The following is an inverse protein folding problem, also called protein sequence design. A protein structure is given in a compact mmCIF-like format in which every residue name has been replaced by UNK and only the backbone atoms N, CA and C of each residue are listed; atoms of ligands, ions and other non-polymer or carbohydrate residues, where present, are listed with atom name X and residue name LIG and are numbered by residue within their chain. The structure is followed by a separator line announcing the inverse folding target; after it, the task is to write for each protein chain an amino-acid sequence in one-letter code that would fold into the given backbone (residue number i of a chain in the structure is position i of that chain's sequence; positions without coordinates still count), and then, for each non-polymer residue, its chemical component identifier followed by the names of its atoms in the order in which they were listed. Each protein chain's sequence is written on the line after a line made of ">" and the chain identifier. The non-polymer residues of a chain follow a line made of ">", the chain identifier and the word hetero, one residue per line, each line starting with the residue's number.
data_IF_013340087768
#
_entry.id   IF_013340087768
#
_cell.length_a   1.000
_cell.length_b   1.000
_cell.length_c   1.000
_cell.angle_alpha   90.00
_cell.angle_beta   90.00
_cell.angle_gamma   90.00
#
_symmetry.space_group_name_H-M   'P 1'
#
loop_
_entity.id
_entity.type
_entity.pdbx_description
1 polymer ?
#
# COMPACT_ATOMS: atom_id res chain seq x y z
N UNK A 1 -85.06 38.88 -34.16
CA UNK A 1 -84.72 38.12 -33.10
C UNK A 1 -83.64 37.06 -33.17
N UNK A 2 -83.40 36.75 -34.90
CA UNK A 2 -82.42 35.85 -34.99
C UNK A 2 -80.92 36.25 -35.30
N UNK A 3 -80.41 37.27 -35.38
CA UNK A 3 -79.24 38.05 -35.87
C UNK A 3 -79.09 38.31 -34.21
N UNK A 4 -79.70 38.65 -33.08
CA UNK A 4 -79.48 38.83 -31.47
C UNK A 4 -78.77 37.60 -30.69
N UNK A 5 -79.91 36.43 -31.23
CA UNK A 5 -79.54 35.02 -30.89
C UNK A 5 -77.61 34.53 -31.06
N UNK A 6 -77.44 34.94 -32.65
CA UNK A 6 -75.73 34.93 -33.14
C UNK A 6 -75.05 35.81 -32.61
N UNK A 7 -75.24 37.24 -31.94
CA UNK A 7 -74.62 37.96 -31.43
C UNK A 7 -74.65 36.95 -29.80
N UNK A 8 -75.60 36.66 -29.65
CA UNK A 8 -74.97 36.22 -27.81
C UNK A 8 -74.42 34.76 -28.15
N UNK A 9 -74.54 34.10 -28.91
CA UNK A 9 -73.72 32.80 -29.73
C UNK A 9 -72.26 32.50 -29.29
N UNK A 10 -71.79 33.57 -30.61
CA UNK A 10 -70.50 34.50 -31.00
C UNK A 10 -70.10 35.03 -29.33
N UNK A 11 -70.39 35.67 -28.90
CA UNK A 11 -70.05 35.81 -27.55
C UNK A 11 -69.80 35.04 -26.51
N UNK A 12 -70.19 34.31 -26.50
CA UNK A 12 -70.23 33.08 -25.64
C UNK A 12 -69.32 32.32 -25.82
N UNK A 13 -68.97 31.82 -27.33
CA UNK A 13 -67.97 31.53 -27.68
C UNK A 13 -66.93 31.94 -27.69
N UNK A 14 -66.60 33.37 -27.90
CA UNK A 14 -65.23 34.10 -27.00
C UNK A 14 -65.41 33.93 -25.85
N UNK A 15 -65.77 33.90 -25.11
CA UNK A 15 -65.80 33.93 -24.04
C UNK A 15 -65.49 32.75 -23.02
N UNK A 16 -65.84 31.41 -23.56
CA UNK A 16 -65.64 30.41 -23.36
C UNK A 16 -63.75 30.13 -24.14
N UNK A 17 -63.70 30.53 -25.22
CA UNK A 17 -62.46 30.44 -25.81
C UNK A 17 -61.46 31.40 -24.93
N UNK A 18 -61.93 32.23 -24.53
CA UNK A 18 -60.80 33.47 -23.23
C UNK A 18 -60.60 32.41 -22.09
N UNK A 19 -61.79 31.58 -21.59
CA UNK A 19 -61.46 31.13 -20.36
C UNK A 19 -60.49 29.80 -20.51
N UNK A 20 -60.56 29.15 -21.86
CA UNK A 20 -59.99 28.31 -22.08
C UNK A 20 -58.71 28.54 -22.22
N UNK A 21 -58.18 29.69 -22.67
CA UNK A 21 -57.26 30.31 -23.35
C UNK A 21 -56.37 30.45 -21.62
N UNK A 22 -56.81 31.13 -20.62
CA UNK A 22 -55.92 31.09 -18.70
C UNK A 22 -55.98 30.10 -18.50
N UNK A 23 -55.77 28.69 -19.23
CA UNK A 23 -55.91 27.37 -18.54
C UNK A 23 -54.08 27.56 -18.98
N UNK A 24 -52.84 27.25 -18.26
CA UNK A 24 -51.61 27.03 -18.00
C UNK A 24 -51.00 26.08 -17.16
N UNK A 25 -50.71 25.68 -17.62
CA UNK A 25 -49.74 24.16 -16.92
C UNK A 25 -48.02 24.44 -16.79
N UNK A 26 -48.00 24.73 -14.87
CA UNK A 26 -46.69 25.02 -14.64
C UNK A 26 -46.08 23.46 -14.42
N UNK A 27 -44.53 22.82 -14.71
CA UNK A 27 -44.11 21.38 -14.64
C UNK A 27 -43.70 21.59 -13.46
N UNK A 28 -43.91 20.15 -12.93
CA UNK A 28 -43.29 20.32 -11.57
C UNK A 28 -42.01 20.49 -11.03
N UNK A 29 -40.90 20.63 -12.87
CA UNK A 29 -39.48 21.19 -12.42
C UNK A 29 -39.96 23.04 -12.07
N UNK A 30 -40.64 23.65 -12.75
CA UNK A 30 -41.03 24.80 -12.75
C UNK A 30 -41.25 25.45 -11.86
N UNK A 31 -41.16 26.59 -11.36
CA UNK A 31 -42.18 27.94 -10.94
C UNK A 31 -42.58 28.77 -11.64
N UNK A 32 -44.17 28.95 -11.39
CA UNK A 32 -44.76 29.81 -12.04
C UNK A 32 -44.83 31.29 -11.44
N UNK A 33 -44.13 32.82 -12.17
CA UNK A 33 -44.24 33.38 -10.97
C UNK A 33 -45.47 34.85 -12.24
N UNK A 34 -46.41 34.77 -11.30
CA UNK A 34 -48.10 35.81 -11.63
C UNK A 34 -47.32 37.12 -12.03
N UNK A 35 -47.71 37.99 -13.00
CA UNK A 35 -47.66 39.23 -13.29
C UNK A 35 -49.21 39.98 -13.28
N UNK A 36 -49.20 40.69 -12.71
CA UNK A 36 -50.79 42.01 -12.74
C UNK A 36 -50.27 42.81 -13.48
N UNK A 37 -50.70 42.95 -14.57
CA UNK A 37 -50.43 44.67 -15.19
C UNK A 37 -49.08 45.24 -15.12
N UNK A 38 -48.05 43.80 -15.24
CA UNK A 38 -46.43 44.28 -15.20
C UNK A 38 -46.00 43.96 -13.47
N UNK A 39 -46.84 44.16 -12.56
CA UNK A 39 -46.20 44.35 -11.11
C UNK A 39 -46.51 42.52 -10.50
N UNK A 40 -45.14 42.14 -9.26
CA UNK A 40 -45.32 40.90 -8.89
C UNK A 40 -46.95 40.49 -8.53
N UNK A 41 -47.74 39.67 -8.57
CA UNK A 41 -48.28 39.38 -7.35
C UNK A 41 -48.34 37.78 -6.85
N UNK A 42 -47.54 36.98 -7.24
CA UNK A 42 -47.20 35.27 -6.12
C UNK A 42 -46.66 34.44 -7.10
N UNK A 43 -45.99 33.57 -6.00
CA UNK A 43 -45.14 32.54 -7.38
C UNK A 43 -46.43 31.59 -7.05
N UNK A 44 -46.57 30.45 -8.21
CA UNK A 44 -47.31 29.39 -7.97
C UNK A 44 -46.56 27.91 -8.28
N UNK A 45 -46.56 27.03 -7.47
CA UNK A 45 -46.21 25.32 -7.59
C UNK A 45 -46.81 25.02 -9.53
N UNK A 46 -45.91 23.99 -9.13
CA UNK A 46 -46.90 22.95 -10.39
C UNK A 46 -48.07 22.95 -10.45
N UNK A 47 -48.70 22.05 -11.24
CA UNK A 47 -49.94 21.77 -11.42
C UNK A 47 -50.72 22.89 -12.63
N UNK A 48 -52.15 22.92 -12.89
CA UNK A 48 -52.71 23.55 -13.33
C UNK A 48 -53.50 24.73 -12.63
N UNK A 49 -53.09 25.76 -13.34
CA UNK A 49 -53.14 27.35 -13.17
C UNK A 49 -54.36 27.87 -13.74
N UNK A 50 -55.01 28.53 -13.17
CA UNK A 50 -55.86 29.71 -14.12
C UNK A 50 -55.20 31.12 -14.22
N UNK A 51 -55.29 31.79 -15.17
CA UNK A 51 -54.34 32.95 -14.79
C UNK A 51 -55.37 33.70 -16.08
N UNK A 52 -55.51 35.18 -16.11
CA UNK A 52 -56.68 35.62 -16.58
C UNK A 52 -56.02 36.22 -17.61
N UNK A 53 -56.16 35.76 -18.85
CA UNK A 53 -55.74 36.47 -20.51
C UNK A 53 -55.60 37.81 -20.44
N UNK A 54 -54.82 38.67 -20.88
CA UNK A 54 -54.88 40.29 -21.20
C UNK A 54 -54.16 40.97 -20.01
N UNK A 55 -54.61 40.51 -18.79
CA UNK A 55 -54.77 41.25 -17.50
C UNK A 55 -53.20 40.59 -16.90
N UNK A 56 -52.85 39.12 -17.01
CA UNK A 56 -52.09 38.41 -15.85
C UNK A 56 -51.21 37.79 -17.03
N UNK A 57 -50.20 37.34 -16.79
CA UNK A 57 -48.45 37.08 -17.07
C UNK A 57 -48.38 36.13 -16.37
N UNK A 58 -47.71 34.59 -16.74
CA UNK A 58 -46.94 33.84 -16.11
C UNK A 58 -45.58 33.53 -17.05
N UNK A 59 -44.92 34.18 -16.03
CA UNK A 59 -43.15 33.70 -16.17
C UNK A 59 -43.07 32.30 -15.37
N UNK A 60 -42.32 31.27 -16.65
CA UNK A 60 -42.25 30.09 -15.82
C UNK A 60 -40.70 30.33 -16.04
N UNK A 61 -39.69 29.35 -14.62
CA UNK A 61 -38.48 29.52 -13.94
C UNK A 61 -38.30 28.39 -13.43
N UNK A 62 -37.17 27.65 -14.58
CA UNK A 62 -36.82 26.47 -14.21
C UNK A 62 -35.73 26.25 -12.80
N UNK A 63 -36.24 25.38 -12.11
CA UNK A 63 -35.76 25.13 -10.39
C UNK A 63 -34.57 24.13 -10.64
N UNK A 64 -34.36 23.57 -12.07
CA UNK A 64 -33.13 22.08 -12.07
C UNK A 64 -31.56 22.58 -12.03
N UNK A 65 -30.90 22.26 -11.35
CA UNK A 65 -29.17 22.45 -12.20
C UNK A 65 -29.34 22.90 -13.32
N UNK A 66 -28.78 23.66 -13.99
CA UNK A 66 -28.54 24.03 -15.20
C UNK A 66 -26.89 24.61 -15.11
N UNK A 67 -26.64 24.18 -16.33
CA UNK A 67 -25.06 24.55 -17.11
C UNK A 67 -24.75 26.06 -17.61
N UNK A 68 -23.53 26.77 -17.34
CA UNK A 68 -23.25 27.84 -18.19
C UNK A 68 -21.76 27.56 -18.66
N UNK A 69 -21.64 27.77 -19.72
CA UNK A 69 -20.38 27.36 -20.24
C UNK A 69 -19.57 28.76 -20.04
N UNK A 70 -18.29 29.12 -19.74
CA UNK A 70 -17.49 30.31 -19.54
C UNK A 70 -16.70 30.48 -20.75
N UNK A 71 -16.92 31.00 -21.38
CA UNK A 71 -16.15 31.10 -22.97
C UNK A 71 -14.48 31.15 -22.61
N UNK A 72 -13.73 30.74 -23.32
CA UNK A 72 -11.99 30.58 -23.30
C UNK A 72 -11.34 32.35 -22.95
N UNK A 73 -10.52 32.26 -21.94
CA UNK A 73 -10.00 33.91 -22.10
C UNK A 73 -8.57 33.41 -21.63
N UNK A 74 -7.62 34.65 -22.44
CA UNK A 74 -6.49 34.67 -21.72
C UNK A 74 -6.16 35.22 -20.36
N UNK A 75 -5.27 34.56 -19.61
CA UNK A 75 -4.97 34.96 -18.54
C UNK A 75 -3.12 34.83 -18.30
N UNK A 76 -2.78 35.75 -17.45
CA UNK A 76 -1.34 35.80 -17.24
C UNK A 76 -1.42 35.67 -15.76
N UNK A 77 -0.31 34.25 -15.47
CA UNK A 77 -0.12 33.95 -14.47
C UNK A 77 1.13 34.61 -13.38
N UNK A 78 1.08 34.43 -12.30
CA UNK A 78 2.20 34.95 -11.52
C UNK A 78 3.48 34.65 -12.16
N UNK A 79 3.76 33.69 -13.38
CA UNK A 79 5.39 33.83 -13.33
C UNK A 79 5.33 34.17 -14.83
N UNK A 80 4.04 35.21 -14.99
CA UNK A 80 4.34 35.66 -16.29
C UNK A 80 4.23 35.18 -17.37
N UNK A 81 3.23 33.84 -17.96
CA UNK A 81 2.94 32.83 -18.34
C UNK A 81 1.65 33.30 -19.03
N UNK A 82 1.14 33.48 -20.26
CA UNK A 82 0.19 33.77 -20.80
C UNK A 82 -0.65 32.35 -20.75
N UNK A 83 -1.71 31.86 -20.25
CA UNK A 83 -2.51 30.50 -20.55
C UNK A 83 -4.27 30.83 -20.95
N UNK A 84 -4.46 29.85 -21.57
CA UNK A 84 -5.79 30.07 -21.92
C UNK A 84 -6.53 29.40 -21.43
N UNK A 85 -7.83 29.94 -20.38
CA UNK A 85 -8.18 29.24 -19.54
C UNK A 85 -9.87 29.40 -19.61
N UNK A 86 -10.97 27.76 -19.55
CA UNK A 86 -12.08 28.13 -19.75
C UNK A 86 -12.88 27.32 -18.59
N UNK A 87 -13.62 27.19 -17.94
CA UNK A 87 -14.68 27.01 -16.77
C UNK A 87 -16.05 26.59 -17.38
N UNK A 88 -16.73 25.72 -16.72
CA UNK A 88 -18.16 25.69 -16.34
C UNK A 88 -18.79 25.91 -15.16
N UNK A 89 -19.93 26.10 -15.37
CA UNK A 89 -20.52 26.57 -13.98
C UNK A 89 -22.08 25.79 -13.90
N UNK A 90 -22.07 25.43 -12.83
CA UNK A 90 -23.36 24.60 -12.05
C UNK A 90 -24.18 25.58 -10.91
N UNK A 91 -25.32 25.88 -11.74
CA UNK A 91 -25.65 26.63 -10.73
C UNK A 91 -27.40 26.13 -10.79
N UNK A 92 -28.36 26.51 -9.49
CA UNK A 92 -29.57 25.80 -9.38
C UNK A 92 -30.28 27.58 -9.09
N UNK A 93 -31.52 27.56 -9.43
CA UNK A 93 -32.22 28.64 -8.90
C UNK A 93 -32.95 28.23 -7.88
N UNK A 94 -32.79 29.39 -6.56
CA UNK A 94 -33.03 28.78 -5.24
C UNK A 94 -34.54 30.12 -5.07
N UNK A 95 -34.26 30.99 -5.20
CA UNK A 95 -35.39 32.22 -5.34
C UNK A 95 -35.72 32.42 -6.44
N UNK A 96 -36.78 32.21 -7.40
CA UNK A 96 -37.11 32.81 -8.70
C UNK A 96 -37.40 33.93 -8.61
N UNK A 97 -38.20 34.75 -8.34
CA UNK A 97 -38.74 35.93 -8.04
C UNK A 97 -37.15 36.89 -8.26
N UNK A 98 -35.97 36.71 -6.97
CA UNK A 98 -34.98 37.37 -7.36
C UNK A 98 -34.46 37.14 -8.79
N UNK A 99 -34.38 36.16 -8.92
CA UNK A 99 -33.64 35.44 -10.80
C UNK A 99 -34.55 36.21 -11.91
N UNK A 100 -35.37 36.58 -11.34
CA UNK A 100 -36.26 37.50 -12.47
C UNK A 100 -36.05 38.55 -12.44
N UNK A 101 -36.22 39.31 -10.95
CA UNK A 101 -36.43 40.71 -11.17
C UNK A 101 -35.12 41.10 -10.66
N UNK A 102 -34.74 40.89 -10.12
CA UNK A 102 -33.01 41.39 -9.59
C UNK A 102 -31.85 41.52 -10.56
N UNK A 103 -31.97 40.62 -11.92
CA UNK A 103 -30.74 40.56 -12.82
C UNK A 103 -31.70 40.51 -14.20
N UNK A 104 -31.31 41.52 -15.28
CA UNK A 104 -31.98 41.44 -16.47
C UNK A 104 -31.05 40.06 -17.15
N UNK A 105 -30.25 39.74 -17.04
CA UNK A 105 -30.07 38.17 -17.90
C UNK A 105 -28.36 37.61 -17.07
N UNK A 106 -29.11 37.30 -16.07
CA UNK A 106 -28.29 36.15 -15.22
C UNK A 106 -27.05 35.70 -15.82
N UNK A 107 -27.30 34.72 -17.30
CA UNK A 107 -26.62 34.22 -17.76
C UNK A 107 -25.03 34.99 -18.32
N UNK A 108 -25.59 36.44 -18.79
CA UNK A 108 -24.48 37.35 -19.33
C UNK A 108 -23.75 37.79 -17.86
N UNK A 109 -24.51 37.91 -16.76
CA UNK A 109 -23.80 38.86 -15.71
C UNK A 109 -22.93 37.83 -14.84
N UNK A 110 -23.67 36.56 -14.65
CA UNK A 110 -22.35 35.00 -13.80
C UNK A 110 -21.30 35.56 -14.71
N UNK A 111 -21.56 35.45 -16.06
CA UNK A 111 -20.25 34.80 -16.86
C UNK A 111 -19.37 35.81 -17.02
N UNK A 112 -19.76 37.17 -17.18
CA UNK A 112 -18.90 38.30 -16.65
C UNK A 112 -18.60 38.44 -15.18
N UNK A 113 -18.54 37.56 -14.51
CA UNK A 113 -18.45 37.99 -12.81
C UNK A 113 -17.40 36.83 -13.09
N UNK A 114 -17.57 35.15 -13.76
CA UNK A 114 -16.62 34.19 -13.47
C UNK A 114 -15.58 34.62 -14.15
N UNK A 115 -15.69 34.71 -15.15
CA UNK A 115 -14.32 35.46 -16.46
C UNK A 115 -13.47 36.45 -15.60
N UNK A 116 -14.18 37.32 -14.65
CA UNK A 116 -13.06 38.14 -14.02
C UNK A 116 -12.17 37.53 -12.76
N UNK A 117 -13.00 37.05 -12.28
CA UNK A 117 -12.59 35.87 -10.81
C UNK A 117 -11.91 35.26 -11.60
N UNK A 118 -11.84 34.31 -12.30
CA UNK A 118 -11.34 33.21 -13.64
C UNK A 118 -10.03 34.06 -13.62
N UNK A 119 -9.61 34.99 -13.98
CA UNK A 119 -8.62 36.01 -14.29
C UNK A 119 -7.64 36.05 -12.77
N UNK A 120 -8.46 36.70 -11.91
CA UNK A 120 -8.11 36.63 -10.43
C UNK A 120 -7.05 35.57 -9.84
N UNK A 121 -8.12 34.76 -9.84
CA UNK A 121 -7.54 33.68 -9.22
C UNK A 121 -6.41 32.83 -10.01
N UNK A 122 -6.81 32.21 -11.32
CA UNK A 122 -5.62 32.10 -12.12
C UNK A 122 -4.32 32.68 -12.07
N UNK A 123 -4.64 34.36 -12.20
CA UNK A 123 -3.34 35.16 -12.49
C UNK A 123 -2.60 35.33 -11.02
N UNK A 124 -3.37 34.75 -9.74
CA UNK A 124 -2.53 34.71 -8.66
C UNK A 124 -1.49 33.53 -8.13
N UNK A 125 -1.62 32.79 -9.02
CA UNK A 125 -0.80 30.98 -9.36
C UNK A 125 0.31 31.25 -10.42
N UNK A 126 1.33 30.64 -9.57
CA UNK A 126 2.35 30.25 -11.02
C UNK A 126 1.61 28.94 -11.97
N UNK A 127 1.94 28.95 -12.87
CA UNK A 127 1.80 27.83 -13.79
C UNK A 127 1.48 26.61 -13.28
N UNK A 128 2.64 25.87 -12.36
CA UNK A 128 2.40 24.54 -12.24
C UNK A 128 1.66 24.60 -11.13
N UNK A 129 1.17 25.34 -10.44
CA UNK A 129 0.31 25.44 -9.12
C UNK A 129 -1.22 25.06 -9.88
N UNK A 130 -1.63 26.38 -11.06
CA UNK A 130 -2.76 26.47 -11.52
C UNK A 130 -2.88 25.28 -12.53
N UNK A 131 -1.85 24.12 -12.81
CA UNK A 131 -1.95 22.81 -13.30
C UNK A 131 -2.36 21.74 -12.40
N UNK A 132 -2.03 22.03 -11.46
CA UNK A 132 -1.81 21.05 -10.45
C UNK A 132 -2.97 21.13 -9.49
N UNK A 133 -3.45 22.39 -9.18
CA UNK A 133 -4.26 22.52 -7.91
C UNK A 133 -6.09 22.87 -8.39
N UNK A 134 -6.53 21.95 -9.32
CA UNK A 134 -7.81 22.43 -9.74
C UNK A 134 -8.55 22.73 -8.89
N UNK A 135 -8.65 21.56 -8.46
CA UNK A 135 -9.76 21.46 -7.10
C UNK A 135 -9.68 23.03 -5.93
N UNK A 136 -8.75 23.60 -5.86
CA UNK A 136 -8.77 25.03 -4.86
C UNK A 136 -8.71 26.10 -5.43
N UNK A 137 -8.66 25.94 -7.17
CA UNK A 137 -9.53 26.69 -8.02
C UNK A 137 -11.15 26.84 -8.42
N UNK A 138 -11.12 25.24 -8.20
CA UNK A 138 -12.74 25.29 -8.61
C UNK A 138 -13.64 26.05 -6.98
N UNK A 139 -13.17 25.13 -6.03
CA UNK A 139 -13.68 25.60 -4.53
C UNK A 139 -13.43 27.34 -4.28
N UNK A 140 -12.44 28.29 -4.21
CA UNK A 140 -12.53 29.60 -4.43
C UNK A 140 -13.31 29.95 -5.43
N UNK A 141 -13.43 29.95 -6.79
CA UNK A 141 -14.42 30.13 -7.67
C UNK A 141 -15.89 30.17 -7.10
N UNK A 142 -16.29 28.74 -6.84
CA UNK A 142 -17.36 28.11 -6.40
C UNK A 142 -17.95 29.53 -6.12
N UNK A 143 -17.01 29.80 -4.57
CA UNK A 143 -17.74 30.42 -2.89
C UNK A 143 -18.12 31.92 -3.61
N UNK A 144 -16.52 32.54 -4.58
CA UNK A 144 -16.81 34.14 -5.00
C UNK A 144 -18.21 34.10 -5.55
N UNK A 145 -18.21 33.13 -6.52
CA UNK A 145 -19.54 33.22 -7.59
C UNK A 145 -20.96 33.13 -6.61
N UNK A 146 -21.19 32.35 -5.82
CA UNK A 146 -22.15 31.92 -4.50
C UNK A 146 -22.44 33.26 -4.00
N UNK A 147 -21.75 33.75 -3.33
CA UNK A 147 -21.59 35.18 -2.31
C UNK A 147 -22.14 36.11 -3.52
N UNK A 148 -22.15 36.24 -4.41
CA UNK A 148 -22.37 37.29 -5.68
C UNK A 148 -23.67 36.90 -6.42
N UNK A 149 -23.67 35.71 -6.08
CA UNK A 149 -25.40 35.05 -7.04
C UNK A 149 -26.71 35.14 -6.34
N UNK A 150 -26.24 34.70 -4.81
CA UNK A 150 -27.16 35.09 -3.92
C UNK A 150 -28.31 36.21 -3.50
N UNK A 151 -27.49 37.22 -3.61
CA UNK A 151 -28.17 38.45 -4.24
C UNK A 151 -29.29 38.03 -5.58
N UNK A 152 -29.11 37.16 -6.65
CA UNK A 152 -29.66 37.26 -7.51
C UNK A 152 -31.19 35.57 -7.07
N UNK A 153 -30.97 34.93 -6.11
CA UNK A 153 -31.54 34.02 -5.63
C UNK A 153 -31.26 32.58 -6.64
N UNK A 154 -29.61 32.65 -6.93
CA UNK A 154 -28.91 31.45 -7.27
C UNK A 154 -28.19 31.05 -7.07
N UNK A 155 -28.30 29.62 -6.43
CA UNK A 155 -26.89 29.18 -5.59
C UNK A 155 -26.10 28.66 -6.92
N UNK A 156 -24.86 28.45 -6.23
CA UNK A 156 -23.88 27.77 -7.69
C UNK A 156 -23.65 26.68 -7.00
N UNK A 157 -23.55 25.83 -7.65
CA UNK A 157 -23.22 24.37 -7.15
C UNK A 157 -21.65 23.95 -6.96
N UNK A 158 -21.83 23.84 -8.17
CA UNK A 158 -19.77 23.81 -8.25
C UNK A 158 -19.81 24.98 -9.28
N UNK A 159 -17.79 24.90 -9.88
CA UNK A 159 -17.41 25.19 -10.52
C UNK A 159 -16.46 24.17 -11.13
N UNK A 160 -16.17 23.86 -12.75
CA UNK A 160 -15.07 23.20 -12.96
C UNK A 160 -14.11 24.00 -14.31
N UNK A 161 -12.94 23.67 -14.07
CA UNK A 161 -12.29 24.23 -15.10
C UNK A 161 -12.19 23.05 -16.19
N UNK A 162 -12.66 23.22 -17.00
CA UNK A 162 -12.28 22.62 -18.19
C UNK A 162 -10.82 22.07 -18.74
N UNK A 163 -10.18 23.11 -19.24
CA UNK A 163 -9.43 22.96 -19.26
C UNK A 163 -7.87 24.67 -19.29
N UNK A 164 -6.62 24.29 -18.97
CA UNK A 164 -5.81 25.43 -19.10
C UNK A 164 -4.87 25.08 -20.02
N UNK A 165 -4.41 25.63 -20.83
CA UNK A 165 -4.15 25.51 -22.61
C UNK A 165 -2.62 26.45 -22.04
N UNK A 166 -1.37 26.33 -21.65
CA UNK A 166 -0.25 27.12 -22.06
C UNK A 166 0.25 27.17 -23.66
N UNK A 167 0.87 28.36 -23.78
CA UNK A 167 1.20 28.48 -25.09
C UNK A 167 2.26 27.15 -25.22
N UNK A 168 2.44 27.22 -26.68
CA UNK A 168 2.88 25.46 -27.04
C UNK A 168 4.26 25.64 -26.45
N UNK A 169 5.16 26.74 -26.94
CA UNK A 169 6.66 26.68 -26.39
C UNK A 169 6.92 26.83 -24.99
N UNK A 170 5.74 27.16 -24.37
CA UNK A 170 6.35 26.46 -23.04
C UNK A 170 5.82 25.38 -22.66
N UNK A 171 5.02 24.83 -22.84
CA UNK A 171 4.60 23.41 -22.74
C UNK A 171 5.62 22.40 -23.27
N UNK A 172 6.76 22.70 -24.81
CA UNK A 172 7.38 21.86 -24.65
C UNK A 172 8.98 22.08 -24.05
N UNK A 173 9.33 23.17 -23.41
CA UNK A 173 9.63 23.68 -22.28
C UNK A 173 9.90 22.69 -21.10
N UNK A 174 8.33 22.61 -20.67
CA UNK A 174 7.90 21.66 -19.30
C UNK A 174 7.99 20.17 -19.46
N UNK A 175 8.15 19.71 -21.28
CA UNK A 175 8.37 18.44 -21.39
C UNK A 175 9.39 17.74 -21.35
N UNK A 176 10.23 19.05 -22.09
CA UNK A 176 12.19 18.21 -21.84
C UNK A 176 12.08 18.60 -20.29
N UNK A 177 11.82 19.88 -19.46
CA UNK A 177 12.32 19.31 -18.11
C UNK A 177 11.38 18.40 -17.18
N UNK A 178 10.47 17.96 -17.20
CA UNK A 178 9.55 17.22 -16.49
C UNK A 178 10.29 15.35 -17.27
N UNK A 179 10.75 15.07 -18.21
CA UNK A 179 11.79 14.18 -19.11
C UNK A 179 12.70 14.06 -18.37
N UNK A 180 13.77 15.35 -18.53
CA UNK A 180 14.44 14.75 -17.67
C UNK A 180 14.93 14.78 -16.27
N UNK A 181 13.88 15.18 -15.37
CA UNK A 181 13.43 14.80 -13.95
C UNK A 181 13.00 13.46 -14.13
N UNK A 182 12.27 12.84 -14.45
CA UNK A 182 11.67 11.69 -14.60
C UNK A 182 13.12 10.79 -15.00
N UNK A 183 13.91 10.69 -16.14
CA UNK A 183 14.99 9.98 -16.27
C UNK A 183 15.94 10.07 -14.98
N UNK A 184 16.30 11.36 -14.26
CA UNK A 184 17.18 11.38 -13.40
C UNK A 184 16.84 10.64 -12.02
N UNK A 185 15.26 11.20 -11.63
CA UNK A 185 14.31 9.96 -10.83
C UNK A 185 14.44 8.67 -10.60
N UNK A 186 14.69 8.23 -12.34
CA UNK A 186 14.60 6.57 -12.73
C UNK A 186 16.08 6.43 -12.34
N UNK A 187 17.08 6.83 -12.48
CA UNK A 187 18.27 6.47 -12.41
C UNK A 187 18.83 6.58 -11.14
N UNK A 188 17.90 7.27 -10.50
CA UNK A 188 18.71 7.37 -8.74
C UNK A 188 18.00 6.27 -8.03
N UNK A 189 16.69 6.18 -8.27
CA UNK A 189 15.98 5.15 -7.83
C UNK A 189 16.47 3.39 -8.31
N UNK A 190 16.85 3.18 -9.64
CA UNK A 190 17.95 2.23 -10.35
C UNK A 190 19.19 1.94 -9.33
N UNK A 191 19.30 3.03 -9.02
CA UNK A 191 20.77 2.69 -8.31
C UNK A 191 20.89 2.35 -6.87
N UNK A 192 19.75 3.06 -6.25
CA UNK A 192 19.67 2.90 -5.07
C UNK A 192 19.23 1.60 -4.51
N UNK A 193 18.00 0.77 -5.72
CA UNK A 193 17.93 -0.82 -5.68
C UNK A 193 18.88 -1.32 -5.94
N UNK A 194 19.89 -1.13 -6.75
CA UNK A 194 20.91 -1.67 -6.89
C UNK A 194 21.70 -2.44 -5.75
N UNK A 195 21.95 -1.01 -4.95
CA UNK A 195 22.82 -0.81 -3.67
C UNK A 195 21.96 -1.54 -2.56
N UNK A 196 20.50 -2.04 -2.32
CA UNK A 196 19.78 -2.25 -1.92
C UNK A 196 19.73 -3.90 -1.98
N UNK A 197 19.92 -3.85 -3.27
CA UNK A 197 19.96 -5.72 -3.70
C UNK A 197 21.57 -6.13 -3.31
N UNK A 198 22.57 -5.63 -3.42
CA UNK A 198 23.97 -5.67 -3.34
C UNK A 198 24.25 -6.09 -1.59
N UNK A 199 23.35 -4.78 -0.76
CA UNK A 199 23.64 -4.92 0.46
C UNK A 199 22.71 -6.14 1.20
N UNK A 200 21.37 -6.32 0.32
CA UNK A 200 20.93 -7.50 1.34
C UNK A 200 21.35 -8.83 0.95
N UNK A 201 21.71 -9.16 -0.35
CA UNK A 201 22.44 -10.09 -0.93
C UNK A 201 23.92 -10.53 0.04
N UNK A 202 24.58 -9.61 0.32
CA UNK A 202 25.98 -9.83 1.07
C UNK A 202 25.52 -10.08 2.35
N UNK A 203 24.34 -9.63 3.15
CA UNK A 203 23.76 -9.92 4.37
C UNK A 203 23.18 -11.69 4.49
N UNK A 204 22.45 -11.89 3.60
CA UNK A 204 22.12 -12.98 3.16
C UNK A 204 23.27 -14.63 2.75
N UNK A 205 24.09 -13.75 2.42
CA UNK A 205 25.58 -14.69 2.24
C UNK A 205 26.30 -14.66 3.71
N UNK A 206 26.46 -13.48 4.50
CA UNK A 206 27.04 -13.87 5.65
C UNK A 206 26.03 -14.89 6.60
N UNK A 207 24.86 -14.02 6.91
CA UNK A 207 23.77 -15.03 7.67
C UNK A 207 23.54 -16.55 7.39
N UNK A 208 23.54 -17.19 5.86
CA UNK A 208 23.76 -18.02 5.78
C UNK A 208 25.12 -19.03 6.06
N UNK A 209 25.96 -18.46 6.05
CA UNK A 209 27.67 -18.66 6.24
C UNK A 209 27.49 -18.54 8.01
N UNK A 210 26.90 -18.35 8.51
CA UNK A 210 27.02 -18.04 10.34
C UNK A 210 26.28 -19.32 10.54
N UNK A 211 24.68 -19.62 10.08
CA UNK A 211 24.13 -20.56 10.32
C UNK A 211 24.87 -21.60 10.40
N UNK A 212 25.26 -21.61 9.07
CA UNK A 212 25.96 -22.84 8.57
C UNK A 212 27.20 -23.34 9.85
N UNK A 213 27.73 -22.40 10.19
CA UNK A 213 28.99 -22.59 10.83
C UNK A 213 28.47 -23.01 12.18
N UNK A 214 27.52 -22.10 12.63
CA UNK A 214 26.36 -22.57 13.73
C UNK A 214 26.16 -23.99 13.93
N UNK A 215 25.17 -24.47 12.99
CA UNK A 215 25.01 -26.02 12.52
C UNK A 215 25.99 -26.68 12.85
N UNK A 216 27.13 -26.51 12.35
CA UNK A 216 28.21 -27.51 12.15
C UNK A 216 28.85 -27.76 13.50
N UNK A 217 29.14 -26.31 14.40
CA UNK A 217 30.10 -26.66 15.57
C UNK A 217 28.35 -27.63 16.70
N UNK A 218 27.14 -27.52 16.61
CA UNK A 218 26.33 -28.25 17.48
C UNK A 218 26.01 -29.41 16.99
N UNK A 219 26.36 -29.72 15.71
CA UNK A 219 26.34 -31.23 14.97
C UNK A 219 27.79 -31.71 15.84
N UNK A 220 29.16 -31.58 15.61
CA UNK A 220 30.22 -31.92 16.29
C UNK A 220 29.73 -31.78 18.12
N UNK A 221 29.19 -30.96 18.34
CA UNK A 221 29.26 -30.78 19.73
C UNK A 221 27.90 -32.31 20.47
N UNK A 222 26.99 -32.05 19.58
CA UNK A 222 25.88 -33.52 19.41
C UNK A 222 26.54 -34.42 19.89
N UNK A 223 27.62 -35.23 18.52
CA UNK A 223 28.26 -36.00 18.21
C UNK A 223 28.88 -36.53 19.33
N UNK A 224 30.10 -35.27 19.48
CA UNK A 224 31.01 -35.66 20.91
C UNK A 224 30.08 -35.77 21.89
N UNK A 225 29.32 -35.71 22.66
CA UNK A 225 28.37 -35.46 23.60
C UNK A 225 27.79 -36.86 23.15
N UNK A 226 27.33 -37.60 22.28
CA UNK A 226 26.64 -38.63 22.31
C UNK A 226 27.82 -39.94 22.05
N UNK A 227 29.35 -39.67 22.00
CA UNK A 227 30.64 -40.59 22.50
C UNK A 227 30.80 -40.92 23.65
N UNK A 228 31.08 -39.66 23.88
CA UNK A 228 31.08 -39.66 25.97
C UNK A 228 29.95 -40.20 26.64
N UNK A 229 29.09 -40.65 26.20
CA UNK A 229 27.28 -41.05 26.82
C UNK A 229 27.42 -42.54 26.56
N UNK A 230 27.62 -42.80 24.73
CA UNK A 230 28.28 -43.83 25.05
C UNK A 230 29.49 -44.85 26.02
N UNK A 231 30.60 -44.24 25.72
CA UNK A 231 31.66 -44.69 26.36
C UNK A 231 31.76 -45.17 27.97
N UNK A 232 30.76 -43.62 28.56
CA UNK A 232 30.58 -43.79 29.82
C UNK A 232 29.58 -44.69 30.16
N UNK A 233 28.07 -45.37 29.29
CA UNK A 233 27.65 -46.08 29.47
C UNK A 233 28.07 -47.61 29.56
N UNK A 234 28.83 -47.85 28.25
CA UNK A 234 29.89 -48.97 28.64
C UNK A 234 30.85 -49.62 29.40
N UNK A 235 31.45 -48.39 29.70
CA UNK A 235 32.07 -48.81 30.78
C UNK A 235 31.30 -48.71 32.53
N UNK A 236 30.41 -48.46 32.59
CA UNK A 236 29.38 -48.44 33.59
C UNK A 236 28.84 -49.62 33.69
N UNK A 237 28.12 -50.00 32.07
CA UNK A 237 27.97 -51.58 32.20
C UNK A 237 28.95 -52.66 32.42
N UNK A 238 30.56 -52.19 31.81
CA UNK A 238 31.52 -53.35 32.15
C UNK A 238 31.84 -53.37 33.61
N UNK A 239 32.16 -52.15 34.36
CA UNK A 239 32.21 -52.22 35.72
C UNK A 239 31.16 -52.88 36.58
N UNK A 240 29.84 -52.85 36.15
CA UNK A 240 28.49 -54.06 36.81
C UNK A 240 28.47 -54.99 36.44
N UNK A 241 29.48 -55.64 34.67
CA UNK A 241 29.60 -56.93 34.82
C UNK A 241 30.59 -57.47 35.81
N UNK A 242 31.65 -56.53 35.72
CA UNK A 242 32.84 -56.83 36.28
C UNK A 242 31.96 -57.42 38.07
N UNK A 243 31.72 -56.44 38.64
CA UNK A 243 31.67 -56.70 39.72
C UNK A 243 30.42 -57.47 40.18
N UNK A 244 29.70 -57.70 39.56
CA UNK A 244 28.62 -59.04 39.67
C UNK A 244 29.54 -60.35 39.15
N UNK A 245 30.43 -60.55 38.08
CA UNK A 245 30.86 -61.64 37.94
C UNK A 245 31.94 -62.02 39.54
N UNK A 246 32.76 -61.17 40.12
CA UNK A 246 33.32 -60.98 40.98
C UNK A 246 32.19 -60.90 42.54
N UNK A 247 31.39 -60.63 43.12
CA UNK A 247 30.24 -61.13 43.97
C UNK A 247 30.19 -62.79 43.67
N UNK A 248 29.94 -63.10 42.36
CA UNK A 248 29.62 -64.28 42.33
C UNK A 248 30.19 -65.35 42.45
N UNK A 249 31.59 -64.89 42.04
CA UNK A 249 32.67 -65.77 42.24
C UNK A 249 33.07 -65.80 44.00
N UNK A 250 32.83 -64.89 44.87
CA UNK A 250 33.11 -64.68 46.16
C UNK A 250 31.96 -65.38 46.99
N UNK A 251 30.24 -65.57 45.94
CA UNK A 251 29.46 -65.76 46.98
C UNK A 251 29.30 -67.50 46.96
N UNK A 252 29.67 -67.74 45.60
CA UNK A 252 29.35 -69.35 45.03
C UNK A 252 30.85 -70.27 45.98
N UNK A 253 31.57 -69.67 46.83
CA UNK A 253 33.08 -70.26 46.97
C UNK A 253 33.76 -71.94 45.83
N UNK A 254 34.58 -71.15 45.34
CA UNK A 254 34.91 -71.93 44.09
C UNK A 254 35.62 -72.74 44.08
N UNK A 255 35.39 -74.29 43.66
CA UNK A 255 36.17 -75.06 43.44
C UNK A 255 37.38 -74.92 42.74
N UNK A 256 38.46 -75.80 43.14
CA UNK A 256 39.92 -75.67 42.15
C UNK A 256 39.26 -76.08 40.75
N UNK A 257 38.47 -76.61 40.59
CA UNK A 257 37.38 -77.49 39.29
C UNK A 257 37.14 -76.45 38.19
N UNK A 258 36.43 -74.95 38.82
CA UNK A 258 36.25 -74.19 38.49
C UNK A 258 36.87 -72.76 38.06
N UNK A 259 37.97 -72.87 38.70
CA UNK A 259 39.20 -72.24 38.26
C UNK A 259 40.06 -71.91 37.42
N UNK A 260 40.31 -74.20 37.08
CA UNK A 260 40.77 -74.42 36.20
C UNK A 260 40.08 -74.55 34.98
N UNK A 261 38.62 -74.20 34.92
CA UNK A 261 37.94 -74.42 33.49
C UNK A 261 38.07 -72.68 33.10
N UNK A 262 38.17 -71.81 33.95
CA UNK A 262 38.30 -70.53 33.67
C UNK A 262 39.53 -69.89 33.08
N UNK A 263 40.71 -70.50 33.64
CA UNK A 263 41.85 -70.74 33.05
C UNK A 263 41.86 -71.42 31.40
N UNK A 264 41.40 -72.25 31.04
CA UNK A 264 41.22 -72.68 30.03
C UNK A 264 40.31 -71.82 29.26
N UNK A 265 38.92 -71.23 29.34
CA UNK A 265 38.95 -70.35 28.73
C UNK A 265 39.38 -69.01 28.37
N UNK A 266 40.31 -68.70 29.62
CA UNK A 266 40.76 -67.14 29.30
C UNK A 266 42.09 -68.12 28.25
N UNK A 267 42.46 -69.50 28.19
CA UNK A 267 44.03 -70.09 27.50
C UNK A 267 43.40 -69.47 26.01
N UNK A 268 41.84 -69.96 25.83
CA UNK A 268 41.43 -70.55 24.56
C UNK A 268 40.94 -68.71 24.19
N UNK A 269 41.06 -67.82 24.85
CA UNK A 269 40.85 -66.53 24.30
C UNK A 269 41.76 -66.22 23.83
N UNK A 270 42.72 -65.98 24.64
CA UNK A 270 44.29 -65.92 24.34
C UNK A 270 45.07 -66.86 22.70
N UNK A 271 44.81 -67.50 22.57
CA UNK A 271 44.69 -68.18 21.70
C UNK A 271 43.99 -67.93 20.05
N UNK A 272 42.42 -67.77 20.19
CA UNK A 272 41.89 -66.96 18.91
C UNK A 272 42.22 -65.61 18.29
N UNK A 273 42.95 -64.69 19.66
CA UNK A 273 43.67 -63.47 19.46
C UNK A 273 44.46 -63.55 18.38
N UNK A 274 44.39 -62.61 17.52
CA UNK A 274 45.50 -62.17 16.09
C UNK A 274 46.95 -61.92 16.82
N UNK A 275 47.46 -62.22 18.00
CA UNK A 275 49.20 -62.09 18.66
C UNK A 275 49.82 -62.97 18.34
N UNK A 276 50.64 -63.00 17.11
CA UNK A 276 51.55 -63.91 17.01
C UNK A 276 52.83 -64.26 18.30
N UNK A 277 52.76 -63.14 19.13
CA UNK A 277 53.71 -63.87 20.62
C UNK A 277 53.25 -64.34 21.81
N UNK A 278 52.94 -65.18 22.36
CA UNK A 278 52.32 -65.37 23.43
C UNK A 278 53.96 -65.79 24.28
N UNK A 279 54.40 -64.59 25.17
CA UNK A 279 54.90 -65.31 26.48
C UNK A 279 54.16 -65.68 27.55
N UNK A 280 54.16 -66.86 27.56
CA UNK A 280 53.89 -67.85 28.88
C UNK A 280 55.20 -67.95 30.64
N UNK A 281 54.92 -67.67 31.50
CA UNK A 281 56.08 -67.17 32.27
C UNK A 281 55.61 -68.72 33.02
N UNK A 282 56.87 -69.65 33.31
CA UNK A 282 56.46 -71.06 33.15
C UNK A 282 57.29 -71.25 34.92
N UNK A 283 57.67 -70.59 35.29
CA UNK A 283 58.40 -70.13 36.69
C UNK A 283 57.50 -68.74 37.39
N UNK A 284 57.03 -69.38 38.85
CA UNK A 284 56.39 -68.62 39.62
C UNK A 284 57.38 -67.46 40.72
N UNK A 285 58.98 -67.58 40.16
CA UNK A 285 59.86 -66.38 40.38
C UNK A 285 60.16 -65.04 39.95
N UNK A 286 59.22 -64.87 38.68
CA UNK A 286 59.61 -63.55 38.06
C UNK A 286 58.86 -62.55 37.66
N UNK A 287 58.43 -62.06 38.92
CA UNK A 287 57.65 -60.70 39.35
C UNK A 287 58.50 -59.42 38.51
N UNK A 288 59.91 -59.75 38.89
CA UNK A 288 60.82 -58.92 38.32
C UNK A 288 60.99 -58.66 36.67
N UNK A 289 60.56 -59.86 35.92
CA UNK A 289 60.76 -59.79 34.63
C UNK A 289 59.55 -58.70 33.75
N UNK A 290 58.27 -58.71 34.41
CA UNK A 290 57.48 -57.99 33.76
C UNK A 290 57.46 -56.46 33.89
N UNK A 291 58.24 -56.17 35.22
CA UNK A 291 58.57 -54.46 35.05
C UNK A 291 59.84 -54.22 33.90
N UNK A 292 60.26 -55.13 33.71
CA UNK A 292 61.61 -54.59 32.31
C UNK A 292 60.81 -54.69 30.82
N UNK A 293 59.76 -55.03 30.99
CA UNK A 293 58.85 -55.30 29.66
C UNK A 293 58.46 -53.71 29.27
N UNK A 294 57.74 -53.44 30.87
CA UNK A 294 56.91 -52.47 30.90
C UNK A 294 58.07 -50.91 30.36
N UNK A 295 59.02 -51.14 30.69
CA UNK A 295 59.72 -49.69 30.40
C UNK A 295 60.80 -50.04 28.56
N UNK A 296 60.70 -50.84 28.32
CA UNK A 296 60.94 -50.67 26.69
C UNK A 296 59.66 -50.01 26.09
N UNK A 297 58.34 -50.94 26.09
CA UNK A 297 57.39 -50.17 25.79
C UNK A 297 57.16 -48.29 26.14
N UNK A 298 57.93 -47.84 27.18
CA UNK A 298 57.75 -46.36 27.02
C UNK A 298 58.74 -45.76 26.02
N UNK A 299 60.13 -46.35 26.05
CA UNK A 299 61.64 -46.01 25.58
C UNK A 299 60.72 -45.70 24.16
N UNK A 300 60.11 -47.24 23.38
CA UNK A 300 60.10 -46.94 21.47
C UNK A 300 59.16 -45.91 21.61
N UNK A 301 57.81 -45.41 22.44
CA UNK A 301 57.14 -44.90 22.44
C UNK A 301 57.58 -42.62 22.59
N UNK A 302 58.72 -42.71 23.04
CA UNK A 302 59.32 -41.48 23.23
C UNK A 302 60.54 -41.01 22.04
N UNK A 303 61.02 -41.96 21.16
CA UNK A 303 61.81 -41.65 19.85
C UNK A 303 60.82 -41.41 18.74
N UNK A 304 59.36 -42.15 18.70
CA UNK A 304 58.35 -42.14 17.88
C UNK A 304 58.15 -40.32 17.76
N UNK A 305 57.76 -39.96 18.87
CA UNK A 305 57.72 -38.48 19.24
C UNK A 305 58.62 -37.58 18.86
N UNK A 306 59.94 -37.60 18.59
CA UNK A 306 60.51 -36.85 18.23
C UNK A 306 61.45 -37.16 16.54
N UNK A 307 60.95 -37.75 15.96
CA UNK A 307 60.68 -37.99 13.97
C UNK A 307 59.48 -37.06 14.02
N UNK A 308 58.46 -36.66 14.45
CA UNK A 308 57.21 -36.11 13.91
C UNK A 308 57.71 -34.83 14.29
N UNK A 309 58.42 -34.14 15.20
CA UNK A 309 58.36 -32.59 15.24
C UNK A 309 59.74 -31.90 14.09
N UNK A 310 60.50 -32.59 13.49
CA UNK A 310 61.40 -32.23 12.66
C UNK A 310 60.62 -32.49 11.35
N UNK A 311 59.82 -32.31 10.63
CA UNK A 311 59.02 -32.61 9.51
C UNK A 311 57.97 -31.18 9.28
N UNK A 312 57.80 -30.42 10.43
CA UNK A 312 57.06 -29.30 10.55
C UNK A 312 57.58 -28.02 10.55
N UNK A 313 58.79 -27.88 10.63
CA UNK A 313 59.87 -26.90 10.58
C UNK A 313 60.73 -26.63 9.48
N UNK A 314 60.44 -27.11 8.25
CA UNK A 314 60.48 -26.02 7.36
C UNK A 314 59.72 -25.70 5.90
#
# INVERSE_FOLDING_TARGET
>A
MEPLIVLFVVLAIALIAIAAAGFKVVRPYQKGLIEFLGRYEKTVDSGLRWVMPFVKRIIKVDMREQVIDVPPQEVITKDNVVVTVDAVIYYEATDPVKLQYNVGSFILAVTKLAQTNLRNVVGDLDLDAALTSREVINAKLRQILDDATDKWGVRVVRVEIQRIEPPVDVTDAMHRQMKAERDRRAAVTEAEGLKRAAILKAEGVKESQVLEADGQAEAIKRVADAEKYQKLTVAEGEGQAIERVFSAIHTGDPTPDLIAIRYLEALQGIADGRATKIFLPLDTSGVLGSVAAIGELFEEGADGARTFRRQHEE
#
